data_IF_374076628934
#
_entry.id   IF_374076628934
#
_cell.length_a   1.000
_cell.length_b   1.000
_cell.length_c   1.000
_cell.angle_alpha   90.00
_cell.angle_beta   90.00
_cell.angle_gamma   90.00
#
_symmetry.space_group_name_H-M   'P 1'
#
loop_
_entity.id
_entity.type
_entity.pdbx_description
1 polymer ?
#
# COMPACT_ATOMS: atom_id res chain seq x y z
N UNK A 1 -6.81 -4.08 -3.06
CA UNK A 1 -4.98 -4.56 -3.72
C UNK A 1 -4.51 -3.31 -3.96
N UNK A 2 -3.39 -3.18 -3.62
CA UNK A 2 -2.44 -2.26 -3.85
C UNK A 2 -1.93 -2.46 -5.38
N UNK A 3 -1.84 -1.47 -5.83
CA UNK A 3 -1.19 -1.28 -7.52
C UNK A 3 0.17 -1.90 -7.20
N UNK A 4 -0.11 -2.60 -8.31
CA UNK A 4 1.64 -3.48 -8.60
C UNK A 4 1.96 -3.79 -9.80
N UNK A 5 3.19 -3.69 -10.23
CA UNK A 5 3.69 -4.55 -11.38
C UNK A 5 3.39 -5.75 -11.84
N UNK A 6 2.83 -6.84 -11.03
CA UNK A 6 3.32 -8.11 -11.19
C UNK A 6 1.55 -8.53 -12.06
N UNK A 7 1.81 -9.54 -12.80
CA UNK A 7 1.32 -10.31 -13.68
C UNK A 7 1.60 -9.89 -15.01
N UNK A 8 0.71 -10.11 -16.14
CA UNK A 8 0.08 -9.84 -17.55
C UNK A 8 -0.68 -9.17 -18.07
N UNK A 9 -0.89 -7.82 -18.95
CA UNK A 9 -1.77 -8.06 -19.37
C UNK A 9 -2.16 -7.75 -20.97
N UNK A 10 -2.96 -8.48 -21.86
CA UNK A 10 -2.55 -8.59 -23.26
C UNK A 10 -3.80 -7.60 -23.87
N UNK A 11 -2.90 -7.17 -24.90
CA UNK A 11 -3.75 -6.38 -25.57
C UNK A 11 -4.72 -7.62 -26.92
N UNK A 12 -5.64 -7.62 -27.36
CA UNK A 12 -6.32 -8.63 -28.52
C UNK A 12 -6.99 -8.05 -28.99
N UNK A 13 -6.96 -8.86 -30.51
CA UNK A 13 -8.40 -7.78 -31.20
C UNK A 13 -8.78 -9.72 -32.12
N UNK A 14 -9.73 -9.65 -32.65
CA UNK A 14 -10.56 -10.51 -33.08
C UNK A 14 -9.96 -10.16 -34.87
N UNK A 15 -9.53 -11.52 -35.16
CA UNK A 15 -9.06 -11.29 -36.55
C UNK A 15 -10.16 -13.12 -36.87
N UNK A 16 -11.37 -12.39 -37.63
CA UNK A 16 -12.13 -13.60 -38.66
C UNK A 16 -12.97 -14.86 -37.74
N UNK A 17 -12.87 -13.92 -35.99
CA UNK A 17 -13.76 -15.07 -35.22
C UNK A 17 -12.55 -15.34 -34.71
N UNK A 18 -10.90 -15.60 -34.88
CA UNK A 18 -9.99 -15.73 -33.70
C UNK A 18 -9.85 -14.93 -32.86
N UNK A 19 -9.41 -14.97 -31.94
CA UNK A 19 -8.99 -14.25 -30.62
C UNK A 19 -7.27 -14.11 -31.13
N UNK A 20 -6.93 -13.08 -31.45
CA UNK A 20 -5.61 -12.89 -31.91
C UNK A 20 -4.88 -11.76 -30.47
N UNK A 21 -3.21 -11.85 -29.94
CA UNK A 21 -2.73 -11.26 -29.13
C UNK A 21 -2.14 -10.28 -29.96
N UNK A 22 -1.92 -8.88 -30.02
CA UNK A 22 -1.30 -7.95 -30.67
C UNK A 22 -0.66 -7.57 -29.82
N UNK A 23 0.01 -7.49 -28.87
CA UNK A 23 0.67 -6.96 -27.71
C UNK A 23 0.85 -7.63 -26.11
N UNK A 24 1.76 -7.93 -25.12
CA UNK A 24 1.71 -7.65 -23.92
C UNK A 24 2.49 -6.88 -23.20
N UNK A 25 1.81 -7.00 -21.94
CA UNK A 25 2.39 -5.90 -20.64
C UNK A 25 3.16 -6.49 -19.63
N UNK A 26 3.99 -6.74 -19.48
CA UNK A 26 4.71 -7.44 -18.30
C UNK A 26 4.13 -6.71 -17.11
N UNK A 27 2.80 -6.45 -16.64
CA UNK A 27 2.10 -5.81 -15.37
C UNK A 27 0.80 -5.73 -16.00
N UNK A 28 0.22 -6.21 -14.39
CA UNK A 28 -1.47 -5.79 -14.20
C UNK A 28 -2.23 -4.33 -14.13
N UNK A 29 -3.03 -4.07 -14.56
CA UNK A 29 -4.03 -2.87 -14.28
C UNK A 29 -5.14 -3.33 -13.20
N UNK A 30 -4.52 -2.47 -11.94
CA UNK A 30 -5.81 -3.21 -11.04
C UNK A 30 -7.05 -2.14 -11.40
N UNK A 31 -8.37 -3.02 -11.68
CA UNK A 31 -9.41 -2.56 -11.75
C UNK A 31 -10.40 -2.62 -10.76
N UNK A 32 -10.42 -2.63 -9.21
CA UNK A 32 -10.93 -2.58 -8.52
C UNK A 32 -12.19 -1.78 -8.58
N UNK A 33 -13.67 -1.66 -8.43
CA UNK A 33 -14.69 -0.95 -8.37
C UNK A 33 -14.76 -0.09 -6.74
N UNK A 34 -13.94 -0.28 -5.98
CA UNK A 34 -14.21 0.75 -4.95
C UNK A 34 -12.94 1.60 -4.91
N UNK A 35 -11.94 1.38 -5.45
CA UNK A 35 -11.21 2.26 -5.56
C UNK A 35 -10.73 3.58 -6.98
N UNK A 36 -10.21 4.35 -6.98
CA UNK A 36 -10.68 5.39 -8.34
C UNK A 36 -9.18 4.90 -9.28
N UNK A 37 -9.27 3.61 -9.98
CA UNK A 37 -8.51 3.45 -10.72
C UNK A 37 -9.55 3.71 -12.62
N UNK A 38 -8.32 3.62 -13.36
CA UNK A 38 -9.16 4.31 -14.60
C UNK A 38 -8.02 3.88 -15.98
N UNK A 39 -8.28 2.52 -16.73
CA UNK A 39 -7.72 2.57 -17.82
C UNK A 39 -8.33 2.72 -18.74
N UNK A 40 -7.60 3.18 -20.07
CA UNK A 40 -8.36 3.59 -21.79
C UNK A 40 -7.36 2.72 -22.43
N UNK A 41 -7.86 1.91 -23.72
CA UNK A 41 -7.38 2.13 -24.70
C UNK A 41 -7.39 2.53 -25.99
N UNK A 42 -6.27 3.21 -26.99
CA UNK A 42 -6.79 3.85 -27.69
C UNK A 42 -7.35 3.22 -29.00
N UNK A 43 -7.91 3.57 -29.72
CA UNK A 43 -9.06 3.25 -30.74
C UNK A 43 -8.26 2.65 -31.77
N UNK A 44 -7.14 2.77 -32.28
CA UNK A 44 -5.44 1.89 -32.95
C UNK A 44 -5.43 0.71 -31.80
N UNK A 45 -5.46 0.25 -30.86
CA UNK A 45 -5.31 -0.29 -29.83
C UNK A 45 -4.26 -0.17 -29.35
N UNK A 46 -3.21 0.76 -30.20
CA UNK A 46 -1.60 0.98 -29.63
C UNK A 46 -1.13 1.33 -28.46
N UNK A 47 -2.29 2.19 -27.65
CA UNK A 47 -1.89 2.87 -26.45
C UNK A 47 -2.65 2.66 -25.61
N UNK A 48 -2.19 2.48 -24.44
CA UNK A 48 -2.61 2.46 -22.76
C UNK A 48 -2.23 3.26 -22.19
N UNK A 49 -3.05 4.36 -21.51
CA UNK A 49 -3.22 4.87 -20.12
C UNK A 49 -3.82 4.36 -18.85
N UNK A 50 -2.80 4.11 -17.79
CA UNK A 50 -3.62 3.82 -16.51
C UNK A 50 -3.04 5.09 -15.70
N UNK A 51 -4.23 5.73 -14.67
CA UNK A 51 -4.06 6.63 -14.43
C UNK A 51 -4.91 5.65 -12.30
N UNK A 52 -3.99 6.29 -11.85
CA UNK A 52 -4.71 6.02 -9.87
C UNK A 52 -4.16 6.75 -9.16
N UNK A 53 -4.66 7.08 -8.12
CA UNK A 53 -4.87 7.77 -7.37
C UNK A 53 -3.70 8.22 -6.13
N UNK A 54 -3.55 6.29 -6.05
CA UNK A 54 -2.11 6.76 -4.76
C UNK A 54 -1.22 5.32 -5.41
N UNK A 55 -0.12 6.10 -5.11
CA UNK A 55 0.99 5.07 -5.21
C UNK A 55 1.46 4.96 -4.32
N UNK A 56 2.15 3.32 -4.14
CA UNK A 56 2.35 2.45 -2.92
C UNK A 56 4.03 2.28 -3.02
N UNK A 57 4.91 1.94 -4.39
CA UNK A 57 5.82 1.57 -4.12
C UNK A 57 6.27 2.81 -5.41
N UNK A 58 7.94 2.88 -5.44
CA UNK A 58 8.68 3.85 -5.99
C UNK A 58 8.98 3.05 -7.64
N UNK A 59 9.22 4.23 -8.19
CA UNK A 59 9.47 4.34 -9.53
C UNK A 59 8.96 4.68 -10.49
N UNK A 60 9.52 4.70 -11.99
CA UNK A 60 8.81 5.50 -12.98
C UNK A 60 7.67 4.87 -13.31
N UNK A 61 7.21 3.58 -13.15
CA UNK A 61 5.94 2.63 -13.87
C UNK A 61 4.84 2.70 -12.56
N UNK A 62 5.47 2.74 -11.46
CA UNK A 62 4.71 3.00 -10.19
C UNK A 62 3.67 4.72 -10.30
N UNK A 63 4.41 6.06 -10.89
CA UNK A 63 3.53 6.98 -10.90
C UNK A 63 2.44 7.12 -11.11
N UNK A 64 1.34 7.75 -10.61
CA UNK A 64 0.05 8.06 -10.91
C UNK A 64 -0.84 7.56 -12.32
N UNK A 65 -0.48 8.45 -13.05
CA UNK A 65 0.04 8.21 -14.80
C UNK A 65 0.83 7.57 -15.07
N UNK A 66 0.83 6.48 -15.98
CA UNK A 66 1.31 5.30 -16.72
C UNK A 66 1.07 5.21 -18.08
N UNK A 67 1.55 5.37 -19.05
CA UNK A 67 1.42 5.35 -20.20
C UNK A 67 2.32 4.47 -21.34
N UNK A 68 1.40 3.30 -21.86
CA UNK A 68 2.29 2.53 -23.03
C UNK A 68 1.78 2.12 -24.50
N UNK A 69 2.64 2.60 -25.14
CA UNK A 69 2.90 2.38 -26.49
C UNK A 69 3.30 0.68 -27.19
N UNK A 70 2.39 0.01 -27.74
CA UNK A 70 2.89 -1.03 -28.11
C UNK A 70 3.65 -2.13 -26.96
N UNK A 71 3.09 -2.05 -25.69
CA UNK A 71 3.70 -2.95 -24.44
C UNK A 71 4.28 -2.51 -23.80
N UNK A 72 4.86 -0.95 -24.26
CA UNK A 72 6.45 -0.52 -23.67
C UNK A 72 5.85 1.17 -22.92
N UNK A 73 6.06 1.11 -21.95
CA UNK A 73 6.34 2.27 -21.01
C UNK A 73 6.84 3.73 -21.61
N UNK A 74 5.80 4.37 -22.04
CA UNK A 74 6.36 5.44 -22.61
C UNK A 74 6.70 6.54 -22.04
N UNK A 75 5.64 7.20 -20.99
CA UNK A 75 5.18 8.49 -20.68
C UNK A 75 4.41 8.11 -19.23
N UNK A 76 4.97 8.88 -18.20
CA UNK A 76 4.71 9.19 -17.04
C UNK A 76 4.26 9.88 -16.05
N UNK A 77 3.06 10.73 -15.41
CA UNK A 77 3.01 11.80 -14.45
C UNK A 77 2.67 11.79 -12.84
N UNK A 78 3.59 12.22 -12.16
CA UNK A 78 2.42 12.48 -10.65
C UNK A 78 1.51 13.17 -11.14
N UNK A 79 0.92 12.88 -10.05
CA UNK A 79 -0.68 13.90 -9.61
C UNK A 79 -0.29 15.21 -10.11
N UNK A 80 0.64 15.94 -9.46
CA UNK A 80 1.15 17.63 -9.27
C UNK A 80 1.34 17.39 -10.69
N UNK A 81 2.38 17.01 -11.81
CA UNK A 81 2.75 17.16 -13.17
C UNK A 81 1.43 17.10 -13.84
N UNK A 82 0.48 16.00 -13.60
CA UNK A 82 -1.01 15.74 -14.40
C UNK A 82 -1.97 16.61 -14.38
N UNK A 83 -2.33 17.11 -13.16
CA UNK A 83 -3.29 17.82 -13.19
C UNK A 83 -3.05 19.41 -13.02
N UNK A 84 -1.69 19.59 -12.83
CA UNK A 84 -1.09 20.91 -12.30
C UNK A 84 -1.53 21.43 -11.17
N UNK A 85 -1.25 21.15 -10.08
CA UNK A 85 -1.22 21.69 -8.84
C UNK A 85 -0.11 21.22 -8.05
N UNK A 86 -0.03 22.16 -6.98
CA UNK A 86 0.51 22.46 -6.04
C UNK A 86 0.47 21.71 -4.26
N UNK A 87 0.45 21.07 -3.68
CA UNK A 87 0.15 20.09 -2.61
C UNK A 87 0.72 20.86 -1.50
N UNK A 88 1.62 21.93 -1.31
CA UNK A 88 1.79 22.59 -0.26
C UNK A 88 0.48 24.16 -0.01
N UNK A 89 -0.28 24.39 -1.26
CA UNK A 89 -1.18 25.56 -1.26
C UNK A 89 -1.88 24.94 -1.65
N UNK A 90 -2.68 23.54 -2.23
CA UNK A 90 -3.90 23.66 -2.70
C UNK A 90 -4.32 21.82 -2.71
N UNK A 91 -5.26 21.97 -2.73
CA UNK A 91 -6.13 20.18 -2.98
C UNK A 91 -5.53 19.91 -4.25
N UNK A 92 -4.75 18.54 -4.39
CA UNK A 92 -3.94 17.69 -5.32
C UNK A 92 -4.75 16.16 -5.15
N UNK A 93 -5.55 16.23 -5.51
CA UNK A 93 -6.50 14.71 -5.95
C UNK A 93 -6.80 14.30 -7.14
N UNK A 94 -6.23 13.23 -7.45
CA UNK A 94 -6.09 13.53 -9.01
C UNK A 94 -7.67 13.07 -9.55
N UNK A 95 -8.77 12.54 -8.88
CA UNK A 95 -10.39 12.34 -9.05
C UNK A 95 -11.33 12.77 -7.98
N UNK A 96 -12.06 13.37 -8.74
CA UNK A 96 -12.72 14.31 -8.10
C UNK A 96 -14.09 13.22 -7.02
N UNK A 97 -14.12 13.20 -5.86
CA UNK A 97 -14.44 12.34 -4.86
C UNK A 97 -15.33 13.29 -3.61
N UNK A 98 -16.57 13.21 -3.71
CA UNK A 98 -17.52 13.96 -2.71
C UNK A 98 -18.21 13.03 -2.30
N UNK A 99 -18.21 12.05 -0.90
CA UNK A 99 -18.56 11.32 0.23
C UNK A 99 -20.22 11.93 0.21
N UNK A 100 -20.16 13.15 0.48
CA UNK A 100 -20.82 13.62 1.37
C UNK A 100 -22.36 13.76 0.96
N UNK A 101 -22.62 13.84 -0.36
CA UNK A 101 -23.55 13.68 -1.41
C UNK A 101 -24.45 12.04 -1.73
N UNK A 102 -23.97 11.40 -0.96
CA UNK A 102 -24.04 10.18 -0.75
C UNK A 102 -25.17 9.42 0.73
N UNK A 103 -26.41 8.82 0.02
CA UNK A 103 -26.86 8.56 1.40
C UNK A 103 -27.03 7.56 2.55
N UNK A 104 -26.28 6.40 1.46
CA UNK A 104 -25.56 5.33 2.62
C UNK A 104 -24.28 4.72 1.85
N UNK A 105 -23.16 5.01 2.81
CA UNK A 105 -21.68 5.21 1.98
C UNK A 105 -21.33 3.10 2.39
N UNK A 106 -22.21 2.32 2.29
CA UNK A 106 -21.85 1.28 2.95
C UNK A 106 -22.92 0.15 1.93
N UNK A 107 -22.08 -0.68 0.98
CA UNK A 107 -23.11 -1.88 0.69
C UNK A 107 -23.47 -2.35 -0.45
N UNK A 108 -24.06 -1.26 -0.96
CA UNK A 108 -24.96 -1.39 -2.01
C UNK A 108 -24.08 -1.46 -4.08
N UNK A 109 -24.34 -2.06 -4.56
CA UNK A 109 -23.82 -2.06 -5.93
C UNK A 109 -24.28 -0.56 -6.54
N UNK A 110 -25.42 0.11 -6.56
CA UNK A 110 -25.64 1.76 -6.58
C UNK A 110 -25.56 2.78 -5.25
N UNK A 111 -25.21 3.46 -6.17
CA UNK A 111 -25.26 4.90 -5.33
C UNK A 111 -26.29 5.96 -5.15
N UNK A 112 -26.85 5.76 -3.84
CA UNK A 112 -27.89 6.54 -3.11
C UNK A 112 -27.46 7.54 -3.63
N UNK A 113 -27.85 8.84 -3.93
CA UNK A 113 -27.20 10.01 -3.72
C UNK A 113 -28.27 10.90 -3.22
N UNK A 114 -28.43 11.74 -2.13
CA UNK A 114 -28.99 13.06 -1.08
C UNK A 114 -29.98 13.98 -2.10
N UNK A 115 -31.09 13.82 -1.84
CA UNK A 115 -32.21 14.93 -2.69
C UNK A 115 -31.57 16.08 -3.08
N UNK A 116 -30.62 16.44 -2.38
CA UNK A 116 -29.92 17.94 -2.72
C UNK A 116 -28.90 18.08 -3.90
N UNK A 117 -28.68 16.62 -4.49
CA UNK A 117 -27.29 16.33 -5.50
C UNK A 117 -27.75 17.02 -6.64
N UNK A 118 -27.33 18.14 -7.26
CA UNK A 118 -27.86 18.40 -8.67
C UNK A 118 -27.16 17.25 -9.62
N UNK A 119 -27.85 17.15 -10.82
CA UNK A 119 -27.94 15.89 -11.66
C UNK A 119 -25.88 16.53 -12.17
N UNK A 120 -25.49 17.69 -12.33
CA UNK A 120 -24.35 17.77 -12.94
C UNK A 120 -23.35 16.83 -11.90
N UNK A 121 -23.70 17.06 -10.33
CA UNK A 121 -22.89 16.69 -9.43
C UNK A 121 -22.36 14.86 -9.58
N UNK A 122 -24.58 14.69 -10.19
CA UNK A 122 -24.71 13.30 -10.53
C UNK A 122 -23.58 12.73 -11.56
N UNK A 123 -23.59 13.41 -12.29
CA UNK A 123 -22.77 12.90 -13.72
C UNK A 123 -21.49 12.50 -13.40
N UNK A 124 -20.71 13.78 -12.52
CA UNK A 124 -19.43 14.28 -12.03
C UNK A 124 -19.01 12.83 -10.98
N UNK A 125 -19.78 12.57 -10.11
CA UNK A 125 -20.26 11.03 -9.56
C UNK A 125 -19.84 10.10 -9.79
N UNK A 126 -20.16 9.91 -11.46
CA UNK A 126 -20.55 8.82 -12.20
C UNK A 126 -19.29 8.70 -13.10
N UNK A 127 -18.93 9.56 -13.73
CA UNK A 127 -17.68 9.86 -14.88
C UNK A 127 -17.17 11.44 -14.54
N UNK A 128 -16.38 10.71 -13.15
CA UNK A 128 -14.99 11.60 -12.75
C UNK A 128 -13.96 11.98 -13.63
N UNK A 129 -13.91 10.79 -14.68
CA UNK A 129 -12.68 10.39 -15.51
C UNK A 129 -13.56 9.52 -16.74
N UNK A 130 -13.33 9.73 -17.90
CA UNK A 130 -13.67 8.70 -19.22
C UNK A 130 -13.19 9.43 -20.36
N UNK A 131 -12.90 8.16 -21.44
CA UNK A 131 -11.86 8.18 -22.73
C UNK A 131 -13.23 8.85 -23.47
N UNK A 132 -13.24 9.71 -24.45
CA UNK A 132 -14.26 9.87 -25.87
C UNK A 132 -13.40 10.29 -27.28
N UNK A 133 -13.17 9.25 -27.69
CA UNK A 133 -12.68 9.80 -29.21
C UNK A 133 -10.93 10.19 -29.20
N UNK A 134 -10.36 9.37 -27.82
CA UNK A 134 -9.09 9.07 -27.69
C UNK A 134 -9.03 10.22 -26.87
N UNK A 135 -9.46 11.17 -26.14
CA UNK A 135 -9.43 12.12 -25.08
C UNK A 135 -10.12 11.98 -24.11
N UNK A 136 -8.71 11.91 -22.94
CA UNK A 136 -9.40 11.57 -21.56
C UNK A 136 -9.70 12.42 -20.87
N UNK A 137 -10.62 12.60 -20.26
CA UNK A 137 -11.41 13.96 -19.41
C UNK A 137 -10.86 13.51 -17.81
N UNK A 138 -10.56 14.09 -17.12
CA UNK A 138 -10.11 14.02 -15.43
C UNK A 138 -10.30 15.09 -15.09
N UNK A 139 -11.04 15.10 -14.17
CA UNK A 139 -11.94 16.10 -13.38
C UNK A 139 -10.95 15.79 -11.78
N UNK A 140 -10.56 16.47 -11.28
CA UNK A 140 -9.81 16.51 -9.90
C UNK A 140 -10.75 17.11 -8.92
N UNK A 141 -10.05 16.60 -7.86
CA UNK A 141 -10.57 17.04 -5.80
C UNK A 141 -10.94 18.74 -6.17
N UNK A 142 -10.52 19.38 -7.01
CA UNK A 142 -10.50 21.06 -6.70
C UNK A 142 -11.64 21.38 -8.26
N UNK A 143 -12.35 20.50 -8.48
CA UNK A 143 -13.62 20.55 -9.61
C UNK A 143 -12.83 21.38 -10.60
N UNK A 144 -11.09 20.78 -11.25
CA UNK A 144 -11.34 21.30 -12.48
C UNK A 144 -10.78 20.37 -13.24
N UNK A 145 -10.55 20.61 -14.73
CA UNK A 145 -10.68 19.56 -15.73
C UNK A 145 -9.24 19.59 -16.40
N UNK A 146 -8.91 18.45 -16.48
CA UNK A 146 -7.24 18.17 -17.29
C UNK A 146 -7.49 16.88 -18.28
N UNK A 147 -7.56 17.76 -19.60
CA UNK A 147 -7.68 16.88 -21.08
C UNK A 147 -6.00 15.99 -21.26
N UNK A 148 -6.38 14.86 -22.01
CA UNK A 148 -5.29 14.51 -22.76
C UNK A 148 -5.53 13.30 -23.53
N UNK A 149 -4.98 14.04 -24.75
CA UNK A 149 -5.10 13.38 -25.92
C UNK A 149 -4.08 12.17 -25.87
N UNK A 150 -4.59 10.76 -25.95
CA UNK A 150 -4.00 9.66 -26.33
C UNK A 150 -3.26 9.28 -27.50
N UNK A 151 -3.70 9.76 -28.18
CA UNK A 151 -2.58 9.78 -29.79
C UNK A 151 -1.46 10.54 -30.34
N UNK A 152 -1.36 12.00 -29.12
CA UNK A 152 -0.39 12.85 -29.19
C UNK A 152 0.29 12.20 -28.00
N UNK A 153 -0.34 11.70 -26.88
CA UNK A 153 0.48 11.10 -25.90
C UNK A 153 0.88 12.65 -25.31
N UNK A 154 0.00 13.90 -24.95
CA UNK A 154 0.24 14.99 -24.19
C UNK A 154 -1.11 15.86 -23.68
N UNK A 155 -0.71 16.21 -22.68
CA UNK A 155 -2.08 17.28 -22.20
C UNK A 155 -2.03 18.23 -23.33
N UNK A 156 -3.53 18.48 -23.17
CA UNK A 156 -3.98 19.39 -24.52
C UNK A 156 -4.04 20.67 -23.70
N UNK A 157 -4.82 20.40 -22.33
CA UNK A 157 -4.96 21.63 -21.34
C UNK A 157 -5.44 21.28 -19.92
N UNK A 158 -5.25 21.88 -19.22
CA UNK A 158 -5.33 21.51 -17.57
C UNK A 158 -6.01 22.83 -16.96
N UNK A 159 -6.78 22.46 -15.37
CA UNK A 159 -7.53 23.18 -14.65
C UNK A 159 -8.60 24.43 -15.33
N UNK A 160 -9.45 23.60 -16.49
CA UNK A 160 -10.65 24.18 -16.73
C UNK A 160 -11.62 24.11 -15.82
N UNK A 161 -12.36 24.72 -15.97
CA UNK A 161 -13.78 25.00 -14.81
C UNK A 161 -14.40 23.97 -15.14
N UNK A 162 -14.78 22.80 -14.62
CA UNK A 162 -15.86 21.75 -14.81
C UNK A 162 -17.37 21.90 -15.74
N UNK A 163 -17.63 23.49 -14.72
CA UNK A 163 -18.83 23.58 -14.70
C UNK A 163 -19.06 24.32 -16.53
N UNK A 164 -18.23 25.00 -17.15
CA UNK A 164 -17.65 25.54 -17.91
C UNK A 164 -17.86 24.35 -19.51
N UNK A 165 -17.67 22.85 -18.47
CA UNK A 165 -17.98 21.93 -19.88
C UNK A 165 -18.60 21.01 -19.46
N UNK A 166 -19.68 21.09 -18.92
CA UNK A 166 -20.61 20.39 -18.41
C UNK A 166 -21.67 20.18 -19.45
N UNK A 167 -22.10 21.15 -19.94
CA UNK A 167 -22.94 21.32 -21.20
C UNK A 167 -23.00 20.46 -22.11
N UNK A 168 -21.36 20.39 -22.80
CA UNK A 168 -20.80 19.91 -23.80
C UNK A 168 -21.09 18.13 -23.60
N UNK A 169 -20.54 17.93 -22.21
CA UNK A 169 -20.27 16.48 -22.03
C UNK A 169 -21.19 15.87 -21.28
N UNK A 170 -21.88 16.41 -21.15
CA UNK A 170 -23.57 15.74 -19.84
C UNK A 170 -24.26 14.63 -21.00
N UNK A 171 -24.28 14.38 -21.91
CA UNK A 171 -24.89 13.24 -22.75
C UNK A 171 -23.82 12.01 -22.83
N UNK A 172 -22.25 12.26 -22.78
CA UNK A 172 -21.47 11.24 -23.24
C UNK A 172 -21.86 9.83 -22.67
N UNK A 173 -21.71 9.01 -23.04
CA UNK A 173 -22.19 7.15 -23.02
C UNK A 173 -20.60 7.05 -22.66
N UNK A 174 -20.27 6.33 -21.21
CA UNK A 174 -18.82 6.33 -20.98
C UNK A 174 -19.25 4.34 -20.79
N UNK A 175 -18.44 3.87 -21.73
CA UNK A 175 -18.06 2.29 -21.67
C UNK A 175 -17.15 1.72 -20.39
N UNK A 176 -17.73 1.28 -19.41
CA UNK A 176 -17.57 0.26 -18.31
C UNK A 176 -16.68 -0.65 -19.09
N UNK A 177 -16.10 -1.25 -18.19
CA UNK A 177 -14.93 -2.40 -18.15
C UNK A 177 -15.57 -3.77 -17.47
N UNK A 178 -15.53 -4.72 -18.15
CA UNK A 178 -16.19 -5.56 -17.42
C UNK A 178 -15.71 -6.63 -16.92
N UNK A 179 -15.77 -6.79 -15.48
CA UNK A 179 -14.83 -7.30 -14.34
C UNK A 179 -15.52 -8.68 -14.54
N UNK A 180 -14.76 -9.93 -14.20
CA UNK A 180 -14.70 -11.18 -13.69
C UNK A 180 -14.66 -11.11 -12.47
N UNK A 181 -14.95 -12.03 -11.12
CA UNK A 181 -14.16 -12.20 -10.29
C UNK A 181 -14.63 -13.45 -10.12
N UNK A 182 -13.09 -14.46 -9.53
CA UNK A 182 -12.81 -15.58 -9.81
C UNK A 182 -13.05 -16.00 -8.05
N UNK A 183 -13.05 -16.71 -7.41
CA UNK A 183 -13.08 -16.85 -5.94
C UNK A 183 -11.75 -17.26 -5.93
N UNK A 184 -10.53 -16.48 -4.83
CA UNK A 184 -9.35 -17.22 -4.62
C UNK A 184 -9.63 -18.48 -3.56
N UNK A 185 -9.03 -19.51 -4.06
CA UNK A 185 -9.03 -20.97 -3.51
C UNK A 185 -9.03 -20.95 -2.00
N UNK A 186 -7.84 -20.37 -1.53
CA UNK A 186 -7.18 -20.47 -0.59
C UNK A 186 -6.86 -19.39 0.20
N UNK A 187 -7.51 -18.57 1.32
CA UNK A 187 -7.16 -16.81 2.03
C UNK A 187 -5.68 -17.29 2.22
N UNK A 188 -4.88 -18.40 2.17
CA UNK A 188 -3.72 -18.25 3.29
C UNK A 188 -3.49 -19.74 2.70
N UNK A 189 -2.11 -19.67 1.57
CA UNK A 189 -1.74 -21.25 1.32
C UNK A 189 -0.47 -21.36 1.88
N UNK A 190 -0.35 -22.14 3.04
CA UNK A 190 0.73 -22.45 3.88
C UNK A 190 1.67 -23.20 3.74
N UNK A 191 1.42 -24.34 2.57
CA UNK A 191 2.37 -24.95 2.28
C UNK A 191 2.26 -25.73 0.48
N UNK A 192 2.78 -25.89 0.06
CA UNK A 192 2.56 -26.61 -1.38
C UNK A 192 3.33 -28.09 -1.36
N UNK A 193 3.36 -28.96 -2.05
CA UNK A 193 3.37 -30.71 -1.77
C UNK A 193 3.60 -30.91 -2.96
N UNK A 194 4.26 -31.72 -3.06
CA UNK A 194 5.55 -32.19 -4.52
C UNK A 194 4.49 -33.11 -5.03
N UNK A 195 4.52 -33.41 -6.16
CA UNK A 195 3.58 -34.39 -6.63
C UNK A 195 4.02 -36.20 -6.89
N UNK A 196 5.12 -36.29 -6.87
CA UNK A 196 5.53 -37.17 -6.64
C UNK A 196 6.31 -37.95 -5.04
N UNK A 197 6.92 -37.60 -4.50
CA UNK A 197 6.74 -38.00 -3.10
C UNK A 197 5.71 -37.84 -2.38
N UNK A 198 4.79 -36.48 -2.18
CA UNK A 198 3.99 -36.22 -1.64
C UNK A 198 4.07 -35.32 -0.16
N UNK A 199 5.74 -34.92 -0.33
CA UNK A 199 6.12 -34.15 0.54
C UNK A 199 5.74 -32.86 0.39
N UNK A 200 5.97 -31.84 1.59
CA UNK A 200 5.40 -30.12 1.88
C UNK A 200 7.10 -29.87 1.47
N UNK A 201 6.85 -28.52 0.67
CA UNK A 201 8.21 -27.79 0.58
C UNK A 201 8.71 -27.20 1.95
N UNK A 202 7.77 -27.25 3.16
CA UNK A 202 8.37 -27.24 4.02
C UNK A 202 9.18 -28.05 5.06
N UNK A 203 8.57 -29.38 4.81
CA UNK A 203 9.60 -30.81 5.24
C UNK A 203 10.32 -30.78 3.99
N UNK A 204 10.72 -30.92 3.37
CA UNK A 204 11.62 -30.64 2.08
C UNK A 204 13.05 -29.99 2.67
N UNK A 205 12.75 -28.90 3.14
CA UNK A 205 13.71 -27.79 3.24
C UNK A 205 14.14 -28.08 4.96
N UNK A 206 13.34 -28.64 5.54
CA UNK A 206 13.83 -28.84 7.46
C UNK A 206 14.64 -30.10 6.86
N UNK A 207 14.63 -30.99 6.19
CA UNK A 207 15.49 -32.41 5.78
C UNK A 207 16.75 -31.33 4.85
N UNK A 208 16.87 -30.75 3.81
CA UNK A 208 17.94 -30.03 3.34
C UNK A 208 18.96 -28.77 4.10
N UNK A 209 17.84 -28.53 5.53
CA UNK A 209 18.91 -27.52 6.29
C UNK A 209 19.62 -28.08 7.84
N UNK A 210 18.57 -29.85 7.79
CA UNK A 210 18.81 -30.05 9.14
C UNK A 210 17.90 -29.56 10.37
N UNK A 211 16.84 -28.98 10.25
CA UNK A 211 16.31 -27.95 10.78
C UNK A 211 14.85 -28.39 11.00
N UNK A 212 14.35 -28.33 12.60
CA UNK A 212 13.03 -28.61 13.20
C UNK A 212 11.88 -27.65 11.67
N UNK A 213 10.89 -28.20 10.90
CA UNK A 213 9.78 -26.84 10.98
C UNK A 213 9.15 -26.63 12.12
N UNK A 214 8.81 -25.10 11.76
CA UNK A 214 7.33 -24.63 12.70
C UNK A 214 6.27 -24.69 12.32
N UNK A 215 5.48 -24.98 12.38
CA UNK A 215 3.96 -24.04 11.56
C UNK A 215 3.45 -22.62 12.37
N UNK A 216 3.04 -21.86 12.03
CA UNK A 216 2.79 -20.70 12.52
C UNK A 216 1.71 -20.80 13.44
N UNK A 217 0.61 -21.89 13.24
CA UNK A 217 -0.46 -22.60 14.56
C UNK A 217 0.00 -23.26 15.53
N UNK A 218 1.44 -23.56 15.63
CA UNK A 218 2.02 -24.40 16.59
C UNK A 218 2.03 -23.38 17.65
N UNK A 219 2.14 -24.01 19.24
CA UNK A 219 2.29 -23.22 20.17
C UNK A 219 3.88 -23.09 20.08
N UNK A 220 4.67 -23.96 19.60
CA UNK A 220 6.10 -23.41 19.62
C UNK A 220 6.35 -22.14 19.18
N UNK A 221 5.64 -22.06 18.15
CA UNK A 221 6.21 -20.57 16.86
C UNK A 221 6.51 -19.17 17.73
N UNK A 222 5.62 -19.11 18.88
CA UNK A 222 5.95 -17.57 19.50
C UNK A 222 7.50 -18.26 20.62
N UNK A 223 7.73 -19.08 21.42
CA UNK A 223 8.37 -19.68 22.06
C UNK A 223 9.63 -19.28 21.59
N UNK A 224 9.93 -19.86 20.61
CA UNK A 224 11.57 -20.18 19.76
C UNK A 224 11.60 -18.81 19.03
N UNK A 225 12.97 -18.61 18.94
CA UNK A 225 13.63 -17.52 17.66
C UNK A 225 13.37 -19.10 16.38
N UNK A 226 12.89 -18.16 15.45
CA UNK A 226 12.96 -19.03 14.33
C UNK A 226 13.86 -17.87 13.20
N UNK A 227 13.97 -19.14 12.20
CA UNK A 227 14.79 -19.16 11.16
C UNK A 227 13.67 -18.71 9.99
N UNK A 228 13.82 -17.81 9.13
CA UNK A 228 12.59 -17.82 7.99
C UNK A 228 13.15 -17.73 7.09
N UNK A 229 11.95 -18.09 5.89
CA UNK A 229 12.52 -18.49 4.46
C UNK A 229 11.33 -17.20 4.01
N UNK A 230 11.50 -16.25 3.41
CA UNK A 230 9.96 -15.59 3.04
C UNK A 230 10.03 -15.97 1.23
N UNK A 231 9.31 -16.59 0.81
CA UNK A 231 9.14 -17.18 -0.67
C UNK A 231 7.42 -16.73 -1.33
N UNK A 232 8.07 -15.85 -2.57
CA UNK A 232 6.41 -15.51 -3.44
C UNK A 232 6.32 -16.14 -4.74
N UNK A 233 5.77 -16.05 -5.60
CA UNK A 233 5.64 -16.86 -6.97
C UNK A 233 4.81 -16.46 -7.41
N UNK A 234 4.19 -17.23 -8.73
CA UNK A 234 3.40 -17.89 -9.37
C UNK A 234 3.14 -19.60 -9.18
N UNK A 235 2.18 -19.84 -9.21
CA UNK A 235 1.51 -21.26 -9.09
C UNK A 235 0.81 -21.43 -10.74
N UNK A 236 1.59 -22.03 -11.55
CA UNK A 236 0.82 -22.87 -12.74
C UNK A 236 -0.14 -24.08 -12.77
N UNK A 237 -1.12 -23.91 -13.71
CA UNK A 237 -1.52 -25.55 -13.62
C UNK A 237 -0.99 -26.73 -14.28
N UNK A 238 0.12 -26.16 -14.81
CA UNK A 238 1.05 -27.57 -14.91
C UNK A 238 1.94 -27.88 -13.41
N UNK A 239 1.46 -27.08 -12.28
CA UNK A 239 2.35 -27.46 -10.79
C UNK A 239 3.56 -26.83 -10.73
N UNK A 240 3.71 -25.96 -11.74
CA UNK A 240 5.36 -25.15 -11.65
C UNK A 240 5.58 -24.07 -10.94
N UNK A 241 5.96 -23.88 -10.41
CA UNK A 241 6.52 -22.27 -9.28
C UNK A 241 7.47 -21.30 -10.44
N UNK A 242 6.79 -20.26 -10.43
CA UNK A 242 7.58 -19.41 -10.80
C UNK A 242 8.19 -18.22 -9.82
N UNK A 243 9.29 -18.50 -8.97
CA UNK A 243 9.24 -17.61 -7.84
C UNK A 243 9.79 -16.31 -8.76
N UNK A 244 9.22 -15.34 -7.43
CA UNK A 244 8.73 -14.08 -8.06
C UNK A 244 10.05 -13.37 -6.72
N UNK A 245 9.78 -13.64 -5.83
CA UNK A 245 10.91 -13.36 -5.07
C UNK A 245 11.40 -14.25 -3.54
N UNK A 246 12.96 -14.28 -3.38
CA UNK A 246 13.34 -15.10 -2.15
C UNK A 246 14.17 -14.92 -1.26
N UNK A 247 13.86 -14.91 -0.11
CA UNK A 247 14.88 -14.05 0.84
C UNK A 247 14.89 -15.24 2.20
N UNK A 248 15.91 -15.98 2.30
CA UNK A 248 16.19 -16.71 3.21
C UNK A 248 17.23 -16.08 4.53
N UNK A 249 17.27 -16.60 5.98
CA UNK A 249 18.32 -16.31 7.24
C UNK A 249 19.18 -16.83 6.36
N UNK A 250 20.67 -16.45 6.63
CA UNK A 250 22.08 -16.74 6.37
C UNK A 250 22.81 -18.75 6.63
N UNK A 251 21.50 -19.30 7.34
CA UNK A 251 21.39 -20.52 7.89
C UNK A 251 21.14 -21.15 6.81
N UNK A 252 20.23 -20.76 5.54
CA UNK A 252 19.59 -21.80 5.02
C UNK A 252 21.02 -21.54 3.33
N UNK A 253 21.14 -22.68 2.53
CA UNK A 253 21.41 -22.66 1.56
C UNK A 253 20.19 -22.09 0.30
N UNK A 254 20.56 -20.70 0.13
CA UNK A 254 19.48 -20.24 -0.79
C UNK A 254 19.04 -21.09 -2.36
N UNK A 255 20.59 -20.86 -2.78
CA UNK A 255 20.32 -21.59 -4.15
C UNK A 255 19.94 -23.27 -4.50
N UNK A 256 20.45 -23.74 -3.39
CA UNK A 256 19.79 -25.54 -3.17
C UNK A 256 18.19 -25.63 -3.24
N UNK A 257 17.72 -24.30 -2.47
CA UNK A 257 15.92 -24.05 -2.51
C UNK A 257 15.60 -23.85 -3.20
N UNK A 258 15.88 -22.86 -4.41
CA UNK A 258 15.86 -22.55 -5.34
C UNK A 258 15.70 -23.41 -6.46
N UNK A 259 17.08 -24.31 -6.39
CA UNK A 259 17.27 -25.12 -7.36
C UNK A 259 16.00 -26.44 -7.22
N UNK A 260 15.72 -27.01 -6.33
CA UNK A 260 14.44 -28.05 -6.33
C UNK A 260 13.27 -27.05 -6.06
N UNK A 261 12.62 -26.11 -6.16
CA UNK A 261 11.43 -25.36 -6.63
C UNK A 261 11.60 -25.57 -8.12
N UNK A 262 13.07 -25.09 -8.72
CA UNK A 262 12.91 -25.21 -9.97
C UNK A 262 12.27 -26.35 -10.68
N UNK A 263 13.01 -27.43 -10.46
CA UNK A 263 13.37 -29.06 -10.59
C UNK A 263 11.82 -29.59 -10.30
N UNK A 264 11.28 -29.25 -9.46
CA UNK A 264 9.97 -29.75 -9.07
C UNK A 264 8.48 -29.89 -9.42
N UNK A 265 7.58 -30.90 -8.87
CA UNK A 265 6.51 -30.56 -9.98
C UNK A 265 5.37 -30.47 -8.75
N UNK A 266 4.13 -29.56 -8.30
CA UNK A 266 3.76 -28.99 -6.85
C UNK A 266 2.20 -29.58 -7.77
N UNK A 267 1.09 -30.00 -6.67
CA UNK A 267 0.30 -29.72 -6.72
C UNK A 267 -0.11 -28.46 -6.94
N UNK A 268 -1.64 -28.70 -8.06
CA UNK A 268 -2.18 -27.11 -8.57
C UNK A 268 -3.42 -27.50 -9.10
N UNK A 269 -4.27 -28.71 -8.22
CA UNK A 269 -5.66 -28.75 -8.27
C UNK A 269 -6.46 -27.77 -8.03
N UNK A 270 -6.07 -27.32 -6.83
CA UNK A 270 -6.62 -25.55 -6.29
C UNK A 270 -6.89 -24.39 -7.27
N UNK A 271 -5.97 -24.60 -8.03
CA UNK A 271 -6.19 -23.13 -9.33
C UNK A 271 -7.64 -23.42 -9.71
N UNK A 272 -8.28 -22.44 -9.67
CA UNK A 272 -9.85 -22.35 -10.19
C UNK A 272 -10.07 -22.51 -11.53
N UNK A 273 -10.96 -23.10 -12.69
CA UNK A 273 -11.07 -23.29 -13.59
C UNK A 273 -11.31 -21.77 -14.59
N UNK A 274 -10.26 -22.09 -15.52
CA UNK A 274 -10.38 -20.16 -16.08
C UNK A 274 -9.39 -19.80 -16.04
N UNK A 275 -8.03 -19.94 -14.85
CA UNK A 275 -7.14 -19.03 -14.53
C UNK A 275 -5.87 -19.90 -14.59
N UNK A 276 -5.09 -19.46 -15.32
CA UNK A 276 -4.00 -19.97 -15.57
C UNK A 276 -2.75 -20.36 -14.57
N UNK A 277 -2.63 -19.09 -13.78
CA UNK A 277 -1.59 -19.18 -12.89
C UNK A 277 -2.29 -18.38 -11.77
N UNK A 278 -2.19 -18.98 -10.21
CA UNK A 278 -2.52 -17.84 -9.39
C UNK A 278 -0.80 -17.18 -8.61
N UNK A 279 -1.05 -16.16 -8.07
CA UNK A 279 -0.15 -16.11 -6.98
C UNK A 279 0.45 -16.46 -5.30
N UNK A 280 1.27 -16.91 -4.92
CA UNK A 280 0.64 -17.32 -4.00
C UNK A 280 2.42 -16.67 -3.11
N UNK A 281 1.60 -15.92 -2.32
CA UNK A 281 2.60 -15.24 -1.13
C UNK A 281 2.41 -15.34 0.08
N UNK A 282 3.89 -15.71 1.07
CA UNK A 282 4.03 -15.97 2.31
C UNK A 282 3.61 -17.57 2.48
N UNK A 283 5.00 -18.32 2.30
CA UNK A 283 5.05 -19.60 2.98
C UNK A 283 5.41 -19.06 4.71
N UNK A 284 4.16 -19.41 5.12
CA UNK A 284 3.60 -19.65 7.18
C UNK A 284 4.76 -20.74 7.89
N UNK A 285 5.91 -19.64 8.22
CA UNK A 285 6.27 -20.87 9.42
C UNK A 285 7.51 -20.13 9.87
N UNK A 286 8.37 -20.91 10.20
CA UNK A 286 9.64 -20.64 10.67
C UNK A 286 10.52 -22.44 11.09
N UNK A 287 11.91 -22.23 11.01
CA UNK A 287 12.77 -23.52 11.76
C UNK A 287 13.45 -22.91 12.61
N UNK A 288 13.83 -24.03 13.65
CA UNK A 288 14.95 -23.94 14.63
C UNK A 288 15.75 -25.04 14.70
N UNK A 289 16.67 -25.12 15.53
CA UNK A 289 17.28 -26.83 15.98
C UNK A 289 16.29 -27.25 16.07
N UNK A 290 16.54 -29.26 15.95
CA UNK A 290 15.84 -30.14 16.81
C UNK A 290 16.64 -30.06 17.96
N UNK A 291 17.32 -29.90 18.15
CA UNK A 291 17.71 -29.85 19.69
C UNK A 291 16.87 -28.25 20.67
N UNK A 292 16.23 -28.46 21.61
CA UNK A 292 15.26 -27.47 22.67
C UNK A 292 16.26 -26.84 22.98
N UNK A 293 17.37 -27.36 23.80
CA UNK A 293 18.17 -26.50 24.42
C UNK A 293 19.42 -25.69 23.32
N UNK A 294 19.49 -26.14 22.48
CA UNK A 294 20.19 -24.94 21.52
C UNK A 294 19.06 -23.93 21.26
N UNK A 295 17.56 -24.48 20.30
CA UNK A 295 16.82 -23.42 20.33
C UNK A 295 16.67 -22.52 21.31
N UNK A 296 16.87 -22.71 22.38
CA UNK A 296 16.88 -22.08 23.63
C UNK A 296 17.47 -21.26 24.03
N UNK A 297 18.79 -21.22 23.85
CA UNK A 297 20.20 -20.52 23.83
C UNK A 297 19.94 -19.43 22.55
N UNK A 298 20.08 -19.70 21.83
CA UNK A 298 19.54 -18.72 20.19
C UNK A 298 18.43 -18.28 20.66
N UNK A 299 17.08 -18.52 21.13
CA UNK A 299 16.52 -17.37 21.69
C UNK A 299 17.06 -16.58 23.12
N UNK A 300 17.46 -17.19 23.83
CA UNK A 300 18.17 -15.87 24.89
C UNK A 300 19.24 -14.92 24.05
N UNK A 301 20.09 -15.51 23.75
CA UNK A 301 20.92 -14.70 22.79
C UNK A 301 20.28 -13.16 21.76
N UNK A 302 19.05 -13.96 20.80
CA UNK A 302 18.61 -13.05 20.11
C UNK A 302 18.00 -11.80 21.00
N UNK A 303 17.00 -12.07 22.34
CA UNK A 303 16.32 -11.41 23.10
C UNK A 303 17.45 -10.53 23.78
N UNK A 304 18.63 -10.83 24.22
CA UNK A 304 19.59 -9.79 24.75
C UNK A 304 20.05 -8.85 23.50
N UNK A 305 20.42 -9.05 22.54
CA UNK A 305 21.20 -8.63 21.29
C UNK A 305 19.48 -7.31 21.10
N UNK A 306 18.29 -8.07 20.91
CA UNK A 306 17.13 -6.76 21.14
C UNK A 306 16.93 -5.67 22.07
N UNK A 307 17.79 -6.01 23.19
CA UNK A 307 17.13 -5.14 24.14
C UNK A 307 18.93 -4.33 24.29
N UNK A 308 20.08 -4.82 23.68
CA UNK A 308 21.17 -4.21 23.28
C UNK A 308 21.33 -3.01 22.22
N UNK A 309 20.24 -3.11 21.12
CA UNK A 309 19.48 -2.15 19.47
C UNK A 309 18.62 -1.27 20.68
N UNK A 310 17.98 -1.77 21.95
CA UNK A 310 16.75 -0.78 22.07
C UNK A 310 17.67 -0.28 23.19
N UNK A 311 18.01 -0.26 23.71
CA UNK A 311 19.26 0.70 24.58
C UNK A 311 19.71 1.61 23.84
N UNK A 312 20.54 0.95 22.74
CA UNK A 312 21.37 2.10 22.00
C UNK A 312 20.69 3.22 21.06
N UNK A 313 19.08 2.76 20.74
CA UNK A 313 18.14 3.53 19.79
C UNK A 313 17.87 4.42 20.96
N UNK A 314 17.89 4.49 21.79
CA UNK A 314 17.09 5.54 23.14
C UNK A 314 18.15 6.73 23.08
N UNK A 315 19.25 6.81 22.43
CA UNK A 315 20.17 8.11 22.50
C UNK A 315 20.50 8.71 21.11
N UNK A 316 19.85 7.80 19.97
CA UNK A 316 20.16 8.15 18.59
C UNK A 316 19.01 9.61 18.35
N UNK A 317 19.78 10.44 17.04
CA UNK A 317 18.65 11.26 16.56
C UNK A 317 18.43 10.73 15.25
N UNK A 318 18.82 9.74 14.73
CA UNK A 318 18.10 8.96 13.68
C UNK A 318 18.08 7.50 13.63
N UNK A 319 16.87 7.07 12.99
CA UNK A 319 16.72 5.53 12.92
C UNK A 319 16.16 5.62 11.74
N UNK A 320 17.14 4.66 10.90
CA UNK A 320 17.31 4.60 9.22
C UNK A 320 17.46 5.97 8.90
N UNK A 321 16.50 6.17 7.71
CA UNK A 321 15.97 7.54 6.97
C UNK A 321 15.97 8.97 7.49
N UNK A 322 14.81 8.63 9.32
CA UNK A 322 13.97 9.37 9.88
C UNK A 322 14.83 10.03 11.16
N UNK A 323 14.68 11.36 10.97
CA UNK A 323 15.05 12.53 12.02
C UNK A 323 14.31 11.95 13.07
N UNK A 324 14.45 11.59 14.31
CA UNK A 324 13.38 11.65 15.66
C UNK A 324 13.71 12.96 16.24
N UNK A 325 12.47 13.28 16.53
CA UNK A 325 12.57 14.63 17.20
C UNK A 325 12.68 14.24 18.94
N UNK A 326 13.07 15.11 19.71
CA UNK A 326 13.90 15.15 20.68
C UNK A 326 13.08 15.56 22.01
N UNK A 327 11.92 16.53 21.46
CA UNK A 327 10.88 16.66 22.45
C UNK A 327 9.67 17.28 21.67
N UNK A 328 8.61 17.96 22.33
CA UNK A 328 7.16 18.09 21.70
C UNK A 328 7.16 19.61 21.08
N UNK A 329 8.35 20.37 20.88
CA UNK A 329 8.60 21.62 19.62
C UNK A 329 9.03 20.76 18.27
N UNK A 330 10.24 20.39 18.67
CA UNK A 330 10.27 19.10 17.52
C UNK A 330 9.69 18.89 16.68
N UNK A 331 9.06 17.66 17.50
CA UNK A 331 7.83 16.70 16.97
C UNK A 331 6.78 17.99 16.18
N UNK A 332 6.34 19.08 16.70
CA UNK A 332 5.58 20.43 15.93
C UNK A 332 6.40 20.79 14.50
N UNK A 333 7.48 20.80 14.94
CA UNK A 333 8.55 21.49 13.72
C UNK A 333 8.62 20.34 12.47
N UNK A 334 9.12 19.16 12.53
CA UNK A 334 8.90 18.23 11.67
C UNK A 334 7.64 17.83 11.16
N UNK A 335 6.63 17.82 11.89
CA UNK A 335 5.26 17.57 11.50
C UNK A 335 4.66 18.64 9.79
N UNK A 336 5.38 19.96 10.81
CA UNK A 336 5.04 21.09 9.78
C UNK A 336 5.66 20.90 8.41
N UNK A 337 7.09 20.46 8.26
CA UNK A 337 7.52 20.08 7.06
C UNK A 337 7.12 19.05 6.17
N UNK A 338 6.53 17.22 7.04
CA UNK A 338 6.57 16.76 6.39
C UNK A 338 4.60 16.81 6.01
N UNK A 339 3.91 17.05 6.19
CA UNK A 339 2.51 17.47 5.95
C UNK A 339 2.53 18.28 5.07
N UNK A 340 1.42 17.93 3.69
CA UNK A 340 0.39 19.33 3.10
C UNK A 340 -0.22 19.77 3.35
N UNK A 341 -0.94 20.64 2.98
CA UNK A 341 -1.91 21.35 2.92
C UNK A 341 -3.30 20.86 3.46
N UNK A 342 -3.46 19.90 2.86
CA UNK A 342 -5.30 19.21 2.57
C UNK A 342 -4.97 18.66 4.19
N UNK A 343 -3.64 17.77 4.72
CA UNK A 343 -3.52 17.15 6.13
C UNK A 343 -3.25 18.24 7.00
N UNK A 344 -2.95 19.77 6.92
CA UNK A 344 -3.00 20.64 8.07
C UNK A 344 -4.36 20.65 8.30
N UNK A 345 -5.11 21.17 6.92
CA UNK A 345 -6.33 21.36 7.24
C UNK A 345 -7.35 21.04 7.83
N UNK A 346 -7.23 20.01 7.33
CA UNK A 346 -7.95 18.43 7.97
C UNK A 346 -7.49 18.75 9.50
N UNK A 347 -6.37 18.48 9.89
CA UNK A 347 -6.14 18.60 11.78
C UNK A 347 -6.38 19.87 12.14
N UNK A 348 -6.56 21.16 11.42
CA UNK A 348 -6.95 22.57 12.03
C UNK A 348 -8.46 22.61 12.14
N UNK A 349 -8.93 22.20 11.38
CA UNK A 349 -10.58 22.08 11.73
C UNK A 349 -11.31 20.88 12.20
N UNK A 350 -10.22 19.87 12.77
CA UNK A 350 -10.63 18.99 13.78
C UNK A 350 -10.78 19.23 15.57
N UNK A 351 -11.87 18.55 16.20
CA UNK A 351 -12.19 18.70 17.25
C UNK A 351 -11.26 17.99 18.06
N UNK A 352 -11.37 17.45 17.97
CA UNK A 352 -9.78 16.54 18.53
C UNK A 352 -8.44 15.50 17.70
N UNK A 353 -7.75 14.81 18.90
CA UNK A 353 -6.73 13.70 17.52
C UNK A 353 -7.37 12.50 17.52
N UNK A 354 -8.46 11.87 17.97
CA UNK A 354 -8.88 10.42 18.02
C UNK A 354 -8.80 9.81 16.64
N UNK A 355 -9.30 10.85 15.94
CA UNK A 355 -9.59 10.04 14.16
C UNK A 355 -8.37 10.15 13.36
N UNK A 356 -7.09 10.48 13.90
CA UNK A 356 -5.98 10.70 13.82
C UNK A 356 -4.95 9.90 14.30
N UNK A 357 -5.23 9.74 14.82
CA UNK A 357 -4.18 8.59 16.44
C UNK A 357 -4.74 7.05 15.74
N UNK A 358 -5.53 7.17 15.24
CA UNK A 358 -6.16 5.32 15.02
C UNK A 358 -5.33 4.18 14.77
N UNK A 359 -5.60 3.29 15.00
CA UNK A 359 -4.61 1.73 14.62
C UNK A 359 -4.60 1.12 14.35
N UNK A 360 -5.81 1.36 12.38
CA UNK A 360 -5.54 0.75 11.53
C UNK A 360 -4.97 1.47 10.57
N UNK A 361 -3.82 2.66 10.75
CA UNK A 361 -3.56 3.49 9.75
C UNK A 361 -3.26 4.62 9.58
N UNK A 362 -2.80 5.69 9.45
CA UNK A 362 -2.70 6.94 9.96
C UNK A 362 -1.66 7.64 10.04
N UNK A 363 -1.62 9.34 10.71
CA UNK A 363 -0.26 9.89 10.87
C UNK A 363 -0.16 9.17 12.56
N UNK A 364 -1.42 8.75 13.27
CA UNK A 364 -0.37 8.24 14.79
C UNK A 364 0.30 6.88 14.48
N UNK A 365 0.41 5.73 13.59
CA UNK A 365 0.83 4.91 13.54
C UNK A 365 2.24 5.25 12.78
N UNK A 366 2.34 6.07 11.58
CA UNK A 366 3.15 6.64 11.31
C UNK A 366 4.19 7.47 12.18
N UNK A 367 3.91 8.27 13.45
CA UNK A 367 4.80 8.56 14.62
C UNK A 367 5.37 7.83 14.98
N UNK A 368 4.15 6.70 15.23
CA UNK A 368 4.90 5.47 16.31
C UNK A 368 6.19 4.47 15.61
N UNK A 369 5.93 4.06 13.79
CA UNK A 369 6.97 3.55 13.30
C UNK A 369 7.92 4.31 13.32
N UNK A 370 7.72 5.22 12.79
CA UNK A 370 8.72 6.47 12.30
C UNK A 370 9.55 6.69 12.79
N UNK A 371 8.70 7.45 14.19
CA UNK A 371 9.99 8.09 14.55
C UNK A 371 10.34 6.88 16.27
N UNK A 372 10.44 5.59 16.36
CA UNK A 372 10.58 4.66 16.49
C UNK A 372 10.02 4.56 18.22
N UNK A 373 8.29 4.61 18.63
CA UNK A 373 7.96 4.78 19.34
C UNK A 373 7.39 3.25 20.20
N UNK A 374 7.43 2.39 19.16
CA UNK A 374 7.34 0.96 19.21
C UNK A 374 8.52 0.25 19.02
N UNK A 375 9.77 0.66 18.96
CA UNK A 375 11.44 -0.14 18.83
C UNK A 375 12.10 0.62 19.65
N UNK A 376 12.17 1.40 20.72
CA UNK A 376 12.58 2.51 21.28
C UNK A 376 13.27 3.63 20.66
N UNK A 377 13.32 4.72 20.64
CA UNK A 377 13.90 5.98 20.58
C UNK A 377 14.29 7.13 21.70
N UNK A 378 14.78 7.79 21.49
CA UNK A 378 15.12 9.23 22.00
C UNK A 378 13.36 9.82 22.67
N UNK A 379 12.93 9.85 21.56
CA UNK A 379 11.67 10.56 21.81
C UNK A 379 11.04 9.35 22.92
N UNK A 380 10.32 8.43 22.81
CA UNK A 380 9.96 7.31 23.59
C UNK A 380 10.31 8.08 24.74
N UNK A 381 12.06 7.83 25.21
CA UNK A 381 12.74 7.99 26.03
C UNK A 381 12.15 9.60 27.04
N UNK A 382 11.73 10.55 26.22
CA UNK A 382 11.37 11.72 26.56
C UNK A 382 10.25 11.81 27.24
N UNK A 383 9.23 11.13 26.52
CA UNK A 383 7.80 10.34 26.95
C UNK A 383 8.10 9.72 28.57
N UNK A 384 8.56 8.60 28.39
CA UNK A 384 8.87 7.52 29.99
C UNK A 384 9.39 8.41 30.52
N UNK A 385 10.75 9.09 30.48
CA UNK A 385 11.11 10.20 31.42
C UNK A 385 9.93 11.11 32.14
N UNK A 386 8.42 11.08 31.72
CA UNK A 386 7.50 11.83 32.18
C UNK A 386 6.47 11.27 32.72
N UNK A 387 6.89 9.74 32.49
CA UNK A 387 5.89 8.68 32.75
C UNK A 387 4.52 8.10 32.05
N UNK A 388 5.20 8.68 30.95
CA UNK A 388 4.09 8.60 29.78
C UNK A 388 4.81 7.57 29.11
N UNK A 389 3.44 6.57 28.33
CA UNK A 389 4.09 5.33 27.52
C UNK A 389 4.90 4.42 28.43
N UNK A 390 4.64 3.95 29.48
CA UNK A 390 5.43 2.64 30.24
C UNK A 390 4.75 1.48 29.88
N UNK A 391 3.32 1.71 29.61
CA UNK A 391 2.76 0.41 29.54
C UNK A 391 2.24 0.09 27.53
N UNK A 392 2.24 -1.55 27.79
CA UNK A 392 1.91 -1.92 26.11
C UNK A 392 0.44 -1.38 26.09
N UNK A 393 0.38 -0.79 24.99
CA UNK A 393 -1.28 0.09 24.37
C UNK A 393 -0.88 1.83 24.54
N UNK A 394 0.35 1.98 25.33
CA UNK A 394 0.51 3.55 25.67
C UNK A 394 1.11 4.28 24.83
N UNK A 395 1.48 3.55 23.93
CA UNK A 395 2.35 4.16 22.93
C UNK A 395 1.27 5.26 22.02
N UNK A 396 0.21 4.89 22.14
CA UNK A 396 -1.02 5.47 21.18
C UNK A 396 -0.66 6.83 22.27
N UNK A 397 -1.28 6.70 23.51
CA UNK A 397 -0.81 8.22 24.17
C UNK A 397 -0.03 8.87 23.87
N UNK A 398 1.00 8.44 23.70
CA UNK A 398 2.47 9.82 23.01
C UNK A 398 2.23 10.09 21.63
N UNK A 399 1.77 9.65 20.42
CA UNK A 399 1.30 9.81 19.34
C UNK A 399 -0.25 10.59 19.26
N UNK A 400 -1.27 10.17 20.54
CA UNK A 400 -2.19 11.15 20.57
C UNK A 400 -1.84 12.73 20.88
N UNK A 401 -1.18 12.71 22.25
CA UNK A 401 -0.48 13.66 22.48
C UNK A 401 0.38 14.61 21.63
N UNK A 402 0.82 13.87 20.78
CA UNK A 402 1.65 14.68 19.53
C UNK A 402 1.14 15.41 18.92
N UNK A 403 0.32 14.76 18.14
CA UNK A 403 -1.09 15.07 17.45
C UNK A 403 -1.92 16.22 17.67
N UNK A 404 -2.04 16.08 19.11
CA UNK A 404 -3.00 17.39 20.07
C UNK A 404 -1.91 18.37 20.23
N UNK A 405 -0.78 18.22 20.67
CA UNK A 405 -0.13 19.62 20.45
C UNK A 405 0.39 20.20 19.59
N UNK A 406 0.17 19.44 18.25
CA UNK A 406 0.29 19.91 16.65
C UNK A 406 -0.94 20.86 16.37
N UNK A 407 -1.77 19.94 16.55
CA UNK A 407 -3.44 20.84 16.02
C UNK A 407 -3.58 22.35 16.81
N UNK A 408 -3.04 22.33 18.30
CA UNK A 408 -2.83 23.53 18.97
C UNK A 408 -2.25 24.08 18.39
N UNK A 409 -1.29 23.80 17.83
CA UNK A 409 0.33 24.58 17.56
C UNK A 409 -0.23 25.39 16.17
N UNK A 410 -0.78 24.44 14.88
CA UNK A 410 -1.61 24.97 14.03
C UNK A 410 -2.59 26.07 13.93
N UNK A 411 -3.46 25.77 14.99
CA UNK A 411 -4.78 26.73 15.35
C UNK A 411 -4.21 27.71 16.14
N UNK A 412 -2.60 28.01 15.93
CA UNK A 412 -2.13 29.54 16.66
C UNK A 412 -1.18 28.97 17.73
N UNK A 413 -1.55 28.43 18.92
CA UNK A 413 -0.72 28.38 20.25
C UNK A 413 0.66 27.47 20.29
N UNK A 414 1.35 28.69 19.48
CA UNK A 414 2.86 28.06 19.46
C UNK A 414 3.79 28.06 20.95
N UNK A 415 2.77 28.19 21.71
CA UNK A 415 3.99 27.22 23.23
C UNK A 415 3.24 26.66 23.78
N UNK A 416 1.74 25.70 23.23
CA UNK A 416 1.11 25.00 23.81
C UNK A 416 2.28 23.40 24.46
N UNK A 417 3.36 23.53 23.91
CA UNK A 417 4.17 21.97 24.24
C UNK A 417 4.93 22.45 25.71
N UNK A 418 5.05 23.58 25.62
CA UNK A 418 5.72 24.48 27.10
C UNK A 418 4.82 24.12 28.45
N UNK A 419 3.53 24.64 28.21
CA UNK A 419 2.80 24.49 28.79
C UNK A 419 2.57 22.99 29.37
N UNK A 420 2.50 22.06 28.54
CA UNK A 420 2.19 20.35 28.43
C UNK A 420 3.09 20.30 29.21
N UNK A 421 4.61 20.42 28.68
CA UNK A 421 6.34 20.50 29.66
C UNK A 421 5.92 20.49 31.12
N UNK A 422 5.22 22.06 31.64
CA UNK A 422 5.19 22.02 32.77
C UNK A 422 3.88 21.92 33.58
N UNK A 423 3.61 21.19 32.61
CA UNK A 423 1.96 19.83 33.66
C UNK A 423 2.81 18.87 33.77
N UNK A 424 3.64 18.16 32.95
CA UNK A 424 4.37 16.86 32.74
C UNK A 424 5.96 16.85 32.88
N UNK A 425 6.53 17.65 34.25
CA UNK A 425 7.68 17.24 34.12
C UNK A 425 8.24 16.23 34.62
N UNK A 426 9.96 16.55 34.04
CA UNK A 426 10.57 14.71 33.96
C UNK A 426 10.57 14.13 35.69
N UNK A 427 10.04 13.35 35.82
CA UNK A 427 10.05 12.46 36.78
C UNK A 427 11.20 11.84 36.92
N UNK A 428 12.53 12.01 37.21
CA UNK A 428 13.81 11.59 37.70
C UNK A 428 13.30 10.14 38.68
N UNK A 429 13.19 8.71 37.86
CA UNK A 429 13.47 7.44 38.29
C UNK A 429 14.53 7.39 39.30
#
# INVERSE_FOLDING_TARGET
>A
MVPNLKGESFVVYNDKGERKNFYKINRSFDLWDSEPFFVAISNDGRKIIYIKNKVYYRGEEHKDVTIYLDGKLTKTYTTEEFIDCDRQKEKCEMFYENRDQLFKPSRATFLEYNESVTEQDKFLNKNYVFNKNDTIYITDGRKKVTLFDLNNLNIIQSKINFDSLYPKIKNVEVKRSLTSSYKYPFKYITDIENTQNMKKLSQTISEMSNLKYISLYAEDYIKYKLHKIKLSGYMNRSGKFEIDSISTDPIFDQQKIINYINNTVFNADFIPKGIDKIYVDNFYGGYRSFDNKIAEKETIKAKKKEEEEYKKRLTLDKIGNFYIPKNLYECNTELDKILGFESKKKLTEAKGSTSFNAHGGGLGMWIRNNWGINGGSRLLKYFQDRHIGKKAFENDFISATIIEQYIKWLKGDKNAWEKWEKQNPVKLN
#
